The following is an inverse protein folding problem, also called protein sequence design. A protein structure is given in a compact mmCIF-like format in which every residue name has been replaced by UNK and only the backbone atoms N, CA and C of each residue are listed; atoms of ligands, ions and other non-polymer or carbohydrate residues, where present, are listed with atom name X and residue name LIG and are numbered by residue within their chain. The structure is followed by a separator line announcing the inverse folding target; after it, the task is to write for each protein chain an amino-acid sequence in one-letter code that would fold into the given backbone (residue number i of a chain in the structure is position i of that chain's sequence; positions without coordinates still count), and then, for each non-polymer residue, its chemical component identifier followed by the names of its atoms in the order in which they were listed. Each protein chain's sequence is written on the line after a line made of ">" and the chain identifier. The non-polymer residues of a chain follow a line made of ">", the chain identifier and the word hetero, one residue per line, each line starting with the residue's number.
data_IF_745356725042
#
_entry.id   IF_745356725042
#
_cell.length_a   1.000
_cell.length_b   1.000
_cell.length_c   1.000
_cell.angle_alpha   90.00
_cell.angle_beta   90.00
_cell.angle_gamma   90.00
#
_symmetry.space_group_name_H-M   'P 1'
#
loop_
_entity.id
_entity.type
_entity.pdbx_description
1 polymer ?
#
# COMPACT_ATOMS: atom_id res chain seq x y z
N UNK A 1 -5.21 33.72 -60.01
CA UNK A 1 -5.06 33.04 -58.38
C UNK A 1 -6.01 31.69 -58.29
N UNK A 2 -5.17 30.57 -58.38
CA UNK A 2 -5.88 29.25 -57.83
C UNK A 2 -5.41 28.97 -56.45
N UNK A 3 -6.37 29.02 -55.18
CA UNK A 3 -6.08 28.83 -53.94
C UNK A 3 -6.30 27.01 -53.86
N UNK A 4 -4.90 26.69 -53.67
CA UNK A 4 -4.57 25.29 -53.18
C UNK A 4 -5.35 25.31 -51.32
N UNK A 5 -6.01 24.35 -51.31
CA UNK A 5 -6.63 23.60 -50.06
C UNK A 5 -5.61 22.71 -49.72
N UNK A 6 -4.96 23.08 -48.74
CA UNK A 6 -3.71 21.95 -48.18
C UNK A 6 -4.85 21.31 -47.21
N UNK A 7 -5.42 20.07 -47.33
CA UNK A 7 -5.90 19.66 -46.17
C UNK A 7 -4.76 19.24 -45.18
N UNK A 8 -4.50 19.31 -43.73
CA UNK A 8 -4.09 19.09 -42.72
C UNK A 8 -4.11 17.21 -42.52
N UNK A 9 -3.40 16.75 -41.79
CA UNK A 9 -3.27 15.44 -41.64
C UNK A 9 -3.95 14.60 -40.45
N UNK A 10 -5.02 13.71 -41.27
CA UNK A 10 -5.68 13.53 -39.95
C UNK A 10 -4.56 13.11 -38.98
N UNK A 11 -5.22 13.60 -37.48
CA UNK A 11 -4.31 13.04 -36.46
C UNK A 11 -4.71 11.57 -36.33
N UNK A 12 -3.66 10.85 -36.52
CA UNK A 12 -4.12 9.11 -35.82
C UNK A 12 -5.06 8.93 -34.49
N UNK A 13 -5.91 8.26 -35.29
CA UNK A 13 -6.68 7.82 -33.54
C UNK A 13 -5.82 7.42 -32.64
N UNK A 14 -6.15 7.69 -31.47
CA UNK A 14 -5.32 7.45 -30.35
C UNK A 14 -5.92 6.05 -29.92
N UNK A 15 -3.75 5.99 -29.92
CA UNK A 15 -3.82 4.59 -29.50
C UNK A 15 -4.55 3.60 -28.59
N UNK A 16 -4.61 2.34 -28.81
CA UNK A 16 -5.71 1.41 -28.16
C UNK A 16 -5.04 1.62 -26.17
N UNK A 17 -5.97 1.41 -25.57
CA UNK A 17 -5.32 1.97 -23.96
C UNK A 17 -4.27 0.91 -23.83
N UNK A 18 -2.97 1.21 -23.09
CA UNK A 18 -2.02 0.97 -22.59
C UNK A 18 -2.42 0.03 -21.33
N UNK A 19 -2.15 -1.48 -22.03
CA UNK A 19 -2.84 -2.55 -20.78
C UNK A 19 -2.77 -1.64 -18.99
N UNK A 20 -3.86 -1.94 -18.93
CA UNK A 20 -3.32 -1.30 -17.49
C UNK A 20 -4.12 -2.39 -15.95
N UNK A 21 -3.25 -3.64 -16.26
CA UNK A 21 -4.07 -5.18 -15.77
C UNK A 21 -4.53 -4.54 -14.20
N UNK A 22 -3.68 -3.83 -13.61
CA UNK A 22 -3.62 -3.42 -12.06
C UNK A 22 -4.83 -2.68 -11.67
N UNK A 23 -4.95 -1.71 -12.16
CA UNK A 23 -6.21 -0.85 -12.02
C UNK A 23 -7.51 -1.27 -12.42
N UNK A 24 -7.19 -2.06 -13.68
CA UNK A 24 -8.59 -2.83 -14.12
C UNK A 24 -9.56 -3.59 -13.07
N UNK A 25 -8.26 -4.53 -12.79
CA UNK A 25 -8.02 -5.81 -11.55
C UNK A 25 -8.63 -5.24 -10.27
N UNK A 26 -8.13 -3.70 -9.55
CA UNK A 26 -8.34 -3.37 -8.85
C UNK A 26 -10.12 -2.77 -8.84
N UNK A 27 -10.65 -2.06 -9.57
CA UNK A 27 -11.71 -1.66 -9.68
C UNK A 27 -12.64 -2.75 -10.16
N UNK A 28 -12.14 -4.25 -10.60
CA UNK A 28 -13.01 -5.64 -10.76
C UNK A 28 -13.02 -5.55 -9.50
N UNK A 29 -11.97 -6.21 -8.37
CA UNK A 29 -11.97 -6.50 -7.05
C UNK A 29 -12.86 -5.72 -5.89
N UNK A 30 -12.57 -4.53 -6.11
CA UNK A 30 -13.52 -3.44 -5.02
C UNK A 30 -14.78 -3.53 -5.16
N UNK A 31 -15.24 -3.89 -6.20
CA UNK A 31 -16.78 -3.28 -6.30
C UNK A 31 -17.39 -5.01 -6.30
N UNK A 32 -17.71 -5.82 -6.92
CA UNK A 32 -18.55 -6.98 -7.14
C UNK A 32 -17.48 -8.24 -7.66
N UNK A 33 -17.28 -9.08 -7.26
CA UNK A 33 -16.17 -10.27 -7.35
C UNK A 33 -17.11 -11.09 -8.32
N UNK A 34 -16.84 -11.11 -9.94
CA UNK A 34 -17.12 -12.49 -10.40
C UNK A 34 -16.44 -13.44 -10.85
N UNK A 35 -16.70 -14.83 -11.67
CA UNK A 35 -15.68 -15.43 -12.06
C UNK A 35 -14.51 -15.24 -12.56
N UNK A 36 -14.68 -14.14 -13.49
CA UNK A 36 -13.44 -13.29 -14.12
C UNK A 36 -12.61 -13.12 -13.82
N UNK A 37 -13.10 -12.14 -13.03
CA UNK A 37 -12.39 -11.35 -11.91
C UNK A 37 -11.77 -12.12 -10.93
N UNK A 38 -11.84 -13.23 -10.35
CA UNK A 38 -11.16 -13.86 -9.77
C UNK A 38 -9.87 -14.58 -10.34
N UNK A 39 -10.27 -15.37 -11.50
CA UNK A 39 -9.04 -16.10 -12.31
C UNK A 39 -8.77 -14.97 -12.68
N UNK A 40 -8.74 -13.99 -12.55
CA UNK A 40 -7.36 -13.06 -13.47
C UNK A 40 -6.55 -12.72 -11.99
N UNK A 41 -7.18 -12.45 -10.88
CA UNK A 41 -6.88 -12.28 -9.40
C UNK A 41 -5.23 -13.37 -9.25
N UNK A 42 -6.19 -14.44 -9.20
CA UNK A 42 -5.08 -15.54 -9.20
C UNK A 42 -3.61 -15.82 -10.44
N UNK A 43 -4.17 -15.36 -11.34
CA UNK A 43 -2.70 -14.89 -12.44
C UNK A 43 -2.25 -14.07 -12.23
N UNK A 44 -2.98 -12.78 -11.70
CA UNK A 44 -1.87 -11.58 -11.63
C UNK A 44 -0.94 -11.60 -10.21
N UNK A 45 -1.21 -12.38 -9.31
CA UNK A 45 -0.81 -13.00 -8.47
C UNK A 45 0.60 -13.89 -8.78
N UNK A 46 -0.15 -14.80 -9.30
CA UNK A 46 1.31 -15.80 -10.00
C UNK A 46 2.51 -14.88 -10.45
N UNK A 47 1.89 -13.91 -11.87
CA UNK A 47 2.38 -12.91 -12.66
C UNK A 47 3.81 -12.05 -11.53
N UNK A 48 3.20 -11.59 -10.10
CA UNK A 48 4.03 -10.66 -9.09
C UNK A 48 4.62 -11.52 -8.73
N UNK A 49 4.47 -12.59 -8.07
CA UNK A 49 5.26 -13.84 -7.71
C UNK A 49 6.75 -13.87 -8.31
N UNK A 50 6.20 -13.85 -9.42
CA UNK A 50 7.23 -14.31 -10.31
C UNK A 50 7.75 -13.04 -10.39
N UNK A 51 8.02 -11.82 -10.81
CA UNK A 51 8.43 -10.75 -10.59
C UNK A 51 9.36 -10.32 -8.92
N UNK A 52 8.58 -10.41 -8.47
CA UNK A 52 9.42 -10.16 -6.94
C UNK A 52 10.05 -11.58 -6.27
N UNK A 53 10.29 -12.52 -6.82
CA UNK A 53 11.21 -13.99 -7.33
C UNK A 53 13.08 -13.05 -7.42
N UNK A 54 12.50 -12.32 -8.72
CA UNK A 54 13.61 -11.44 -9.09
C UNK A 54 14.77 -10.58 -8.10
N UNK A 55 13.60 -9.79 -7.58
CA UNK A 55 13.42 -9.09 -5.86
C UNK A 55 15.43 -9.40 -4.65
N UNK A 56 16.11 -8.83 -4.35
CA UNK A 56 16.75 -9.32 -3.31
C UNK A 56 15.86 -9.25 -2.49
N UNK A 57 16.29 -10.36 -1.56
CA UNK A 57 15.79 -10.86 -0.39
C UNK A 57 16.77 -11.15 0.31
N UNK A 58 16.63 -10.08 2.15
CA UNK A 58 17.32 -10.86 2.75
C UNK A 58 16.75 -11.35 4.25
N UNK A 59 15.90 -12.13 3.79
CA UNK A 59 14.84 -12.76 4.45
C UNK A 59 15.57 -13.93 4.95
N UNK A 60 15.41 -14.58 5.95
CA UNK A 60 16.52 -15.62 6.85
C UNK A 60 15.70 -17.37 6.14
N UNK A 61 16.89 -18.23 5.91
CA UNK A 61 15.83 -19.29 5.03
C UNK A 61 15.50 -20.38 6.55
N UNK A 62 16.09 -19.89 7.36
CA UNK A 62 15.67 -20.58 9.18
C UNK A 62 14.55 -19.80 9.62
N UNK A 63 13.24 -20.11 9.39
CA UNK A 63 12.24 -19.77 10.55
C UNK A 63 12.67 -19.26 11.71
N UNK A 64 13.29 -20.07 12.26
CA UNK A 64 13.75 -19.71 13.76
C UNK A 64 14.64 -18.60 14.06
N UNK A 65 15.17 -17.90 12.56
CA UNK A 65 15.67 -16.32 12.50
C UNK A 65 15.17 -15.35 12.30
N UNK A 66 13.75 -15.60 12.31
CA UNK A 66 13.13 -14.70 11.54
C UNK A 66 12.64 -13.50 12.96
N UNK A 67 12.55 -13.58 13.98
CA UNK A 67 12.24 -12.92 15.67
C UNK A 67 13.36 -12.18 15.60
N UNK A 68 14.20 -12.69 15.31
CA UNK A 68 16.18 -11.85 15.79
C UNK A 68 16.32 -10.95 14.34
N UNK A 69 16.02 -11.23 13.00
CA UNK A 69 16.03 -10.76 12.15
C UNK A 69 15.05 -9.39 11.70
N UNK A 70 13.92 -9.51 12.44
CA UNK A 70 12.58 -8.54 12.89
C UNK A 70 12.80 -7.48 13.91
N UNK A 71 13.86 -7.93 14.73
CA UNK A 71 14.05 -7.32 15.89
C UNK A 71 15.53 -6.05 15.51
N UNK A 72 16.46 -7.02 14.83
CA UNK A 72 17.56 -6.18 14.66
C UNK A 72 17.02 -5.10 13.06
N UNK A 73 16.32 -5.23 12.31
CA UNK A 73 15.56 -4.24 11.42
C UNK A 73 14.70 -3.23 12.09
N UNK A 74 13.98 -3.14 12.91
CA UNK A 74 13.33 -2.26 14.03
C UNK A 74 14.38 -1.60 14.87
N UNK A 75 15.49 -1.67 15.37
CA UNK A 75 16.59 -1.31 15.90
C UNK A 75 17.52 -0.87 14.63
N UNK A 76 17.41 -0.46 13.67
CA UNK A 76 18.23 -0.20 12.49
C UNK A 76 17.33 0.81 12.51
N UNK A 77 16.31 1.00 12.00
CA UNK A 77 15.13 1.55 11.68
C UNK A 77 15.28 2.92 12.83
N UNK A 78 15.17 2.47 13.54
CA UNK A 78 15.16 3.19 15.35
C UNK A 78 16.73 4.28 15.02
N UNK A 79 17.80 3.28 14.65
CA UNK A 79 19.08 4.78 14.45
C UNK A 79 18.65 5.45 13.22
N UNK A 80 18.43 4.68 12.04
CA UNK A 80 18.24 5.93 10.75
C UNK A 80 16.97 6.70 11.07
N UNK A 81 16.17 6.38 11.75
CA UNK A 81 15.25 7.38 12.34
C UNK A 81 16.14 8.92 13.15
N UNK A 82 16.64 8.31 14.22
CA UNK A 82 17.33 9.36 15.12
C UNK A 82 18.15 10.11 14.33
N UNK A 83 19.03 9.45 13.68
CA UNK A 83 20.07 9.86 12.44
C UNK A 83 19.28 11.23 11.92
N UNK A 84 18.17 11.26 11.12
CA UNK A 84 17.36 11.95 10.09
C UNK A 84 16.99 13.06 11.43
N UNK A 85 16.30 12.80 12.42
CA UNK A 85 15.84 13.58 13.52
C UNK A 85 17.01 14.66 14.17
N UNK A 86 18.55 14.24 14.27
CA UNK A 86 19.39 15.05 14.00
C UNK A 86 19.83 15.96 13.15
N UNK A 87 19.59 15.61 11.72
CA UNK A 87 19.71 16.43 10.65
C UNK A 87 18.79 17.51 10.82
N UNK A 88 17.65 16.93 10.83
CA UNK A 88 16.27 18.00 10.89
C UNK A 88 16.72 19.17 12.06
N UNK A 89 17.24 19.10 13.05
CA UNK A 89 17.10 19.64 14.14
C UNK A 89 18.52 20.55 13.59
N UNK A 90 19.90 20.02 13.12
CA UNK A 90 20.85 20.64 12.62
C UNK A 90 20.18 21.42 11.20
N UNK A 91 18.92 22.18 11.06
CA UNK A 91 18.57 22.72 9.86
C UNK A 91 19.16 21.92 8.69
N UNK A 92 18.67 20.50 8.26
CA UNK A 92 19.19 20.56 7.05
C UNK A 92 17.48 19.97 6.45
N UNK A 93 17.53 19.97 5.04
CA UNK A 93 16.36 19.60 4.73
C UNK A 93 15.54 18.39 4.95
N UNK A 94 14.38 18.33 4.34
CA UNK A 94 13.12 17.01 4.27
C UNK A 94 14.04 16.24 3.21
N UNK A 95 13.77 14.83 3.76
CA UNK A 95 14.00 13.94 2.74
C UNK A 95 13.02 13.56 1.43
N UNK A 96 11.66 13.66 2.20
CA UNK A 96 10.66 12.78 0.87
C UNK A 96 10.26 14.32 0.41
N UNK A 97 9.39 15.20 1.09
CA UNK A 97 8.75 16.35 0.62
C UNK A 97 9.16 17.43 0.94
N UNK A 98 10.10 18.42 -0.50
CA UNK A 98 10.45 19.41 -0.57
C UNK A 98 9.52 20.45 -0.27
N UNK A 99 7.87 20.07 -0.26
CA UNK A 99 6.92 20.92 -0.80
C UNK A 99 5.43 20.61 -0.41
N UNK A 100 4.76 21.30 0.01
CA UNK A 100 3.15 20.72 0.27
C UNK A 100 2.66 20.07 -0.74
N UNK A 101 3.06 20.56 -2.10
CA UNK A 101 2.44 19.64 -3.06
C UNK A 101 2.79 18.91 -3.62
N UNK A 102 4.28 18.40 -3.11
CA UNK A 102 4.76 17.49 -3.54
C UNK A 102 4.22 16.11 -2.43
N UNK A 103 4.21 16.32 -0.93
CA UNK A 103 3.24 15.62 -0.52
C UNK A 103 1.76 15.03 -0.84
N UNK A 104 1.06 16.05 -1.00
CA UNK A 104 -0.30 15.91 -1.47
C UNK A 104 -0.49 14.65 -2.79
N UNK A 105 1.25 15.09 -3.91
CA UNK A 105 1.08 14.35 -4.93
C UNK A 105 1.50 13.07 -4.40
N UNK A 106 2.09 12.64 -3.59
CA UNK A 106 2.31 11.48 -2.76
C UNK A 106 0.94 11.05 -2.14
N UNK A 107 0.11 11.62 -0.98
CA UNK A 107 -0.63 11.41 -0.98
C UNK A 107 -1.76 10.99 -1.56
N UNK A 108 -1.91 11.70 -2.58
CA UNK A 108 -2.76 10.69 -3.82
C UNK A 108 -2.49 9.87 -4.61
N UNK A 109 -1.29 9.42 -4.46
CA UNK A 109 -0.11 8.40 -5.82
C UNK A 109 -0.63 7.29 -4.89
N UNK A 110 -0.57 7.28 -3.69
CA UNK A 110 -0.77 5.96 -2.63
C UNK A 110 -1.87 5.44 -1.88
N UNK A 111 -2.99 6.67 -2.65
CA UNK A 111 -4.48 6.25 -2.13
C UNK A 111 -5.07 4.51 -2.78
N UNK A 112 -4.96 4.20 -3.65
CA UNK A 112 -4.74 2.90 -4.18
C UNK A 112 -4.50 1.87 -3.37
N UNK A 113 -3.32 1.86 -2.64
CA UNK A 113 -3.00 1.24 -1.94
C UNK A 113 -3.59 1.18 -0.33
N UNK A 114 -3.40 2.78 0.45
CA UNK A 114 -4.02 2.79 1.22
C UNK A 114 -5.60 2.46 1.84
N UNK A 115 -6.19 2.67 0.93
CA UNK A 115 -8.08 2.29 0.90
C UNK A 115 -8.60 1.11 0.26
N UNK A 116 -7.51 0.20 0.82
CA UNK A 116 -7.63 -1.09 0.47
C UNK A 116 -7.02 -1.91 1.78
N UNK A 117 -6.34 -0.93 2.75
CA UNK A 117 -5.46 -1.38 4.15
C UNK A 117 -5.97 -2.58 4.76
N UNK A 118 -5.46 -3.54 5.03
CA UNK A 118 -5.92 -4.48 6.01
C UNK A 118 -6.81 -5.88 4.81
N UNK A 119 -6.78 -5.59 3.59
CA UNK A 119 -8.05 -6.32 2.47
C UNK A 119 -7.01 -7.58 2.40
N UNK A 120 -5.90 -7.52 2.01
CA UNK A 120 -5.12 -9.05 2.07
C UNK A 120 -5.29 -10.56 3.15
N UNK A 121 -6.11 -9.91 4.19
CA UNK A 121 -6.51 -10.67 5.28
C UNK A 121 -7.67 -10.85 5.85
N UNK A 122 -8.28 -10.62 4.89
CA UNK A 122 -10.14 -10.61 4.56
C UNK A 122 -10.60 -12.08 4.58
N UNK A 123 -9.66 -12.83 3.52
CA UNK A 123 -10.17 -14.51 2.82
C UNK A 123 -9.82 -15.00 4.50
N UNK A 124 -8.88 -15.06 5.55
CA UNK A 124 -9.06 -16.06 6.74
C UNK A 124 -10.14 -16.00 7.08
N UNK A 125 -10.91 -14.53 7.60
CA UNK A 125 -12.29 -14.41 8.23
C UNK A 125 -12.79 -16.18 8.34
N UNK A 126 -12.72 -17.06 7.22
CA UNK A 126 -13.74 -18.19 7.14
C UNK A 126 -12.55 -18.80 7.86
N UNK A 127 -11.44 -18.76 8.89
CA UNK A 127 -10.65 -19.35 9.75
C UNK A 127 -11.15 -19.38 11.42
N UNK A 128 -11.80 -18.07 11.67
CA UNK A 128 -11.67 -17.92 12.83
C UNK A 128 -12.01 -19.01 14.11
N UNK A 129 -13.09 -19.98 14.01
CA UNK A 129 -12.16 -21.39 14.61
C UNK A 129 -10.97 -21.94 15.07
N UNK A 130 -10.02 -21.61 14.02
CA UNK A 130 -8.96 -21.86 14.17
C UNK A 130 -8.14 -21.27 14.46
N UNK A 131 -7.74 -21.82 15.86
CA UNK A 131 -6.52 -20.91 16.67
C UNK A 131 -5.23 -20.32 16.38
N UNK A 132 -4.87 -20.79 15.19
CA UNK A 132 -3.18 -20.68 14.44
C UNK A 132 -3.96 -19.60 13.84
N UNK A 133 -4.98 -19.19 13.10
CA UNK A 133 -4.95 -18.00 12.31
C UNK A 133 -5.46 -16.53 13.38
N UNK A 134 -5.75 -16.81 14.82
CA UNK A 134 -6.02 -15.48 15.94
C UNK A 134 -5.52 -14.44 15.55
N UNK A 135 -4.51 -14.43 15.42
CA UNK A 135 -3.24 -13.42 15.64
C UNK A 135 -3.48 -12.48 14.28
N UNK A 136 -3.33 -13.34 13.03
CA UNK A 136 -3.46 -12.92 11.79
C UNK A 136 -5.36 -11.78 11.71
N UNK A 137 -6.19 -12.90 11.82
CA UNK A 137 -7.63 -12.12 11.69
C UNK A 137 -7.31 -11.07 13.39
N UNK A 138 -7.10 -10.80 14.15
CA UNK A 138 -7.06 -9.83 15.16
C UNK A 138 -6.07 -8.26 14.07
N UNK A 139 -5.07 -8.95 13.85
CA UNK A 139 -4.20 -7.79 13.02
C UNK A 139 -5.63 -7.35 11.67
N UNK A 140 -6.25 -8.00 11.17
CA UNK A 140 -7.60 -7.61 10.42
C UNK A 140 -8.38 -6.64 11.14
N UNK A 141 -8.88 -7.29 12.01
CA UNK A 141 -9.98 -6.64 12.91
C UNK A 141 -9.09 -4.75 13.52
N UNK A 142 -7.98 -5.13 13.68
CA UNK A 142 -6.99 -3.59 14.37
C UNK A 142 -7.51 -2.95 12.77
N UNK A 143 -6.79 -3.20 11.66
CA UNK A 143 -6.92 -2.35 10.59
C UNK A 143 -8.37 -1.77 10.50
N UNK A 144 -9.69 -2.58 10.68
CA UNK A 144 -10.79 -2.25 10.39
C UNK A 144 -11.06 -1.45 11.77
N UNK A 145 -10.26 -1.14 12.36
CA UNK A 145 -10.47 -0.13 13.88
C UNK A 145 -11.69 -0.66 14.86
N UNK A 146 -11.28 -2.15 15.12
CA UNK A 146 -12.19 -2.70 16.30
C UNK A 146 -13.30 -2.33 15.90
N UNK A 147 -14.18 -2.05 15.01
CA UNK A 147 -15.72 -1.31 15.34
C UNK A 147 -15.60 -0.01 15.16
N UNK A 148 -14.86 1.06 15.63
CA UNK A 148 -14.46 2.26 15.50
C UNK A 148 -14.51 3.02 14.35
N UNK A 149 -15.35 3.95 13.89
CA UNK A 149 -14.95 4.23 12.69
C UNK A 149 -13.93 5.16 13.03
N UNK A 150 -13.55 5.86 14.09
CA UNK A 150 -12.27 6.54 14.05
C UNK A 150 -10.87 6.01 14.00
N UNK A 151 -11.03 4.73 13.80
CA UNK A 151 -9.68 4.14 14.30
C UNK A 151 -9.72 3.32 12.51
N UNK A 152 -10.67 2.82 12.39
CA UNK A 152 -10.99 2.14 10.35
C UNK A 152 -9.77 3.37 9.94
N UNK A 153 -8.52 2.35 9.03
CA UNK A 153 -7.27 2.63 8.67
C UNK A 153 -7.83 3.36 7.33
N UNK A 154 -8.74 2.95 6.78
CA UNK A 154 -9.48 3.19 5.15
C UNK A 154 -10.35 4.99 5.18
N UNK A 155 -11.57 4.34 6.09
CA UNK A 155 -12.08 5.96 6.80
C UNK A 155 -10.99 7.13 7.12
N UNK A 156 -10.19 6.43 7.84
CA UNK A 156 -8.48 8.19 8.08
C UNK A 156 -8.17 8.20 6.85
N UNK A 157 -7.68 7.63 6.47
CA UNK A 157 -7.03 8.06 4.92
C UNK A 157 -7.85 8.75 4.18
N UNK A 158 -9.02 8.57 3.46
CA UNK A 158 -10.12 8.92 3.20
C UNK A 158 -10.46 10.09 3.52
N UNK A 159 -10.52 10.26 4.94
CA UNK A 159 -10.36 11.75 5.57
C UNK A 159 -9.48 12.63 5.68
N UNK A 160 -8.11 11.78 5.36
CA UNK A 160 -7.29 12.77 5.08
C UNK A 160 -7.37 13.27 3.46
N UNK A 161 -7.24 12.48 2.43
CA UNK A 161 -7.43 13.28 1.56
C UNK A 161 -8.49 13.57 0.94
N UNK A 162 -10.05 13.83 1.56
CA UNK A 162 -11.18 14.67 1.64
C UNK A 162 -10.67 16.11 2.04
N UNK A 163 -10.14 16.53 3.08
CA UNK A 163 -9.16 17.30 3.90
C UNK A 163 -8.46 18.40 3.22
N UNK A 164 -7.70 17.50 2.37
CA UNK A 164 -6.58 18.34 1.46
C UNK A 164 -6.96 18.29 -0.23
N UNK A 165 -8.20 18.13 -0.57
CA UNK A 165 -8.95 18.46 -1.91
C UNK A 165 -7.91 16.88 -2.91
N UNK A 166 -7.52 15.83 -2.03
CA UNK A 166 -6.61 14.72 -3.24
C UNK A 166 -7.58 13.69 -3.40
N UNK A 167 -9.31 14.19 -3.43
CA UNK A 167 -10.32 12.66 -3.27
C UNK A 167 -10.18 12.06 -4.74
N UNK A 168 -9.39 12.76 -5.70
CA UNK A 168 -9.49 12.67 -7.47
C UNK A 168 -8.70 11.15 -7.77
N UNK A 169 -8.24 10.20 -7.05
CA UNK A 169 -6.83 9.56 -7.24
C UNK A 169 -7.33 8.46 -8.56
N UNK A 170 -8.72 8.28 -8.55
CA UNK A 170 -9.46 7.24 -9.22
C UNK A 170 -8.82 7.01 -10.95
N UNK A 171 -8.49 8.10 -11.41
CA UNK A 171 -7.77 8.51 -12.49
C UNK A 171 -6.05 8.63 -12.70
N UNK A 172 -5.56 7.51 -11.97
CA UNK A 172 -4.50 7.66 -11.58
C UNK A 172 -3.68 6.43 -12.54
N UNK A 173 -2.39 6.33 -12.80
CA UNK A 173 -1.63 5.23 -13.75
C UNK A 173 -1.96 4.51 -12.96
N UNK A 174 -1.59 3.02 -13.82
CA UNK A 174 -1.68 1.81 -12.99
C UNK A 174 -0.89 1.63 -12.33
N UNK A 175 0.43 1.97 -12.07
CA UNK A 175 1.62 1.50 -11.09
C UNK A 175 0.77 2.21 -9.69
N UNK A 176 0.43 3.03 -9.79
CA UNK A 176 -0.45 3.24 -8.39
C UNK A 176 -1.33 2.24 -7.93
N UNK A 177 -1.72 1.45 -8.47
CA UNK A 177 -2.88 0.33 -8.37
C UNK A 177 -1.95 -0.62 -7.94
N UNK A 178 -0.85 -0.79 -8.53
CA UNK A 178 -0.33 -2.64 -8.39
C UNK A 178 -0.34 -3.40 -6.85
N UNK A 179 -0.30 -2.64 -5.79
CA UNK A 179 0.00 -2.56 -4.48
C UNK A 179 -1.73 -2.83 -3.99
N UNK A 180 -2.44 -2.03 -3.84
CA UNK A 180 -3.76 -2.39 -3.89
C UNK A 180 -4.42 -3.07 -4.32
N UNK A 181 -4.18 -3.36 -5.69
CA UNK A 181 -4.68 -4.73 -6.72
C UNK A 181 -4.00 -6.76 -6.02
N UNK A 182 -2.83 -6.09 -5.62
CA UNK A 182 -2.40 -7.43 -4.79
C UNK A 182 -3.01 -7.81 -3.39
N UNK A 183 -3.16 -6.86 -2.65
CA UNK A 183 -3.83 -6.53 -1.41
C UNK A 183 -5.66 -7.57 -1.72
N UNK A 184 -6.05 -6.69 -2.92
CA UNK A 184 -7.40 -7.29 -2.86
C UNK A 184 -7.28 -8.83 -3.68
N UNK A 185 -6.38 -8.98 -4.48
CA UNK A 185 -5.87 -10.61 -4.89
C UNK A 185 -5.85 -11.39 -4.08
N UNK A 186 -5.34 -10.81 -2.89
CA UNK A 186 -4.86 -12.18 -1.91
C UNK A 186 -5.76 -12.32 -1.18
N UNK A 187 -6.82 -11.18 -0.94
CA UNK A 187 -8.33 -11.56 -0.32
C UNK A 187 -8.91 -12.13 -0.50
N UNK A 188 -9.41 -12.74 -1.95
CA UNK A 188 -10.24 -13.11 -2.82
C UNK A 188 -10.04 -14.63 -2.59
N UNK A 189 -7.77 -15.02 -2.68
CA UNK A 189 -7.63 -16.65 -2.97
C UNK A 189 -6.55 -16.88 -1.68
N UNK A 190 -7.11 -16.67 -0.58
CA UNK A 190 -6.19 -17.10 1.07
C UNK A 190 -6.38 -18.36 0.83
N UNK A 191 -7.04 -19.73 0.53
CA UNK A 191 -7.03 -20.47 0.35
C UNK A 191 -6.02 -21.12 -0.55
N UNK A 192 -5.60 -20.30 -1.26
CA UNK A 192 -4.35 -21.04 -2.16
C UNK A 192 -2.95 -20.55 -1.81
N UNK A 193 -2.68 -19.01 -1.52
CA UNK A 193 -1.81 -18.08 -1.12
C UNK A 193 -1.65 -18.08 0.14
N UNK A 194 -2.37 -18.99 1.19
CA UNK A 194 -1.59 -18.64 2.59
C UNK A 194 -0.18 -18.76 2.81
N UNK A 195 0.86 -18.98 2.46
CA UNK A 195 1.95 -18.56 2.13
C UNK A 195 2.53 -17.31 2.09
N UNK A 196 1.92 -16.86 0.98
CA UNK A 196 2.43 -15.52 0.70
C UNK A 196 1.29 -14.34 1.17
N UNK A 197 0.37 -15.00 1.74
CA UNK A 197 -0.35 -13.48 2.85
C UNK A 197 0.29 -13.75 4.25
N UNK A 198 0.82 -14.80 4.60
CA UNK A 198 2.01 -14.98 5.97
C UNK A 198 2.89 -14.18 5.43
N UNK A 199 3.57 -14.23 4.16
CA UNK A 199 4.80 -13.31 3.62
C UNK A 199 4.41 -11.74 3.62
N UNK A 200 3.57 -11.65 2.75
CA UNK A 200 2.90 -10.30 3.11
C UNK A 200 2.67 -9.69 3.70
N UNK A 201 2.25 -10.23 5.22
CA UNK A 201 1.76 -9.76 6.43
C UNK A 201 2.98 -9.35 7.20
N UNK A 202 4.04 -10.08 7.77
CA UNK A 202 5.38 -10.24 7.38
C UNK A 202 6.13 -8.83 7.08
N UNK A 203 6.06 -8.33 5.90
CA UNK A 203 6.94 -7.94 5.10
C UNK A 203 6.30 -6.37 5.46
N UNK A 204 4.57 -6.26 5.22
CA UNK A 204 3.94 -4.84 5.61
C UNK A 204 3.61 -4.38 6.60
N UNK A 205 3.44 -5.24 7.76
CA UNK A 205 3.55 -4.78 9.34
C UNK A 205 4.62 -4.56 9.75
N UNK A 206 5.90 -4.41 9.48
CA UNK A 206 7.28 -4.14 10.34
C UNK A 206 7.34 -2.77 9.92
N UNK A 207 7.78 -2.39 10.77
CA UNK A 207 7.66 -0.50 10.89
C UNK A 207 8.77 -0.02 10.19
N UNK A 208 8.18 0.46 9.02
CA UNK A 208 9.15 1.02 7.97
C UNK A 208 9.90 2.17 7.83
N UNK A 209 10.51 2.92 8.04
CA UNK A 209 11.53 3.98 8.39
C UNK A 209 10.15 5.07 7.35
N UNK A 210 9.99 5.01 6.36
CA UNK A 210 9.74 5.74 5.20
C UNK A 210 7.86 6.28 6.61
N UNK A 211 7.44 5.47 7.00
CA UNK A 211 6.23 5.84 7.50
C UNK A 211 6.84 6.86 8.81
N UNK A 212 7.46 6.84 9.67
CA UNK A 212 8.10 7.26 10.30
C UNK A 212 8.65 9.43 10.26
N UNK A 213 9.54 9.00 9.05
CA UNK A 213 9.82 10.32 8.48
C UNK A 213 8.09 11.25 7.62
N UNK A 214 7.88 10.24 7.26
CA UNK A 214 6.71 10.94 6.08
C UNK A 214 5.71 11.70 7.71
N UNK A 215 5.26 11.00 8.61
CA UNK A 215 4.94 11.39 9.84
C UNK A 215 5.19 12.56 9.99
N UNK A 216 6.40 12.73 10.28
CA UNK A 216 6.97 13.84 10.80
C UNK A 216 6.96 15.42 9.82
N UNK A 217 7.67 15.16 8.51
CA UNK A 217 7.56 16.05 7.44
C UNK A 217 6.03 16.31 6.86
N UNK A 218 4.77 15.15 7.35
CA UNK A 218 3.44 15.89 7.35
C UNK A 218 3.28 17.12 8.27
N UNK A 219 3.44 16.81 9.10
CA UNK A 219 3.33 17.78 10.65
C UNK A 219 3.83 18.98 10.00
N UNK A 220 5.31 18.98 9.63
CA UNK A 220 5.92 20.51 9.32
C UNK A 220 5.09 21.16 8.14
N UNK A 221 4.54 20.36 7.42
CA UNK A 221 3.86 20.64 5.97
C UNK A 221 2.52 21.52 6.41
N UNK A 222 2.37 21.02 7.57
CA UNK A 222 0.81 21.03 8.28
C UNK A 222 -0.16 20.44 8.04
N UNK A 223 -0.16 19.40 7.37
CA UNK A 223 -0.93 18.46 6.99
C UNK A 223 -1.07 17.20 7.97
N UNK A 224 -2.41 16.79 8.43
CA UNK A 224 -2.57 15.70 9.54
C UNK A 224 -1.58 14.64 9.07
N UNK A 225 -0.72 14.32 10.24
CA UNK A 225 -0.13 12.81 10.31
C UNK A 225 -0.63 11.50 10.69
N UNK A 226 -1.94 11.74 11.34
CA UNK A 226 -2.26 10.82 12.18
C UNK A 226 -2.57 9.13 11.52
N UNK A 227 -3.04 9.09 10.34
CA UNK A 227 -2.64 7.78 9.85
C UNK A 227 -1.12 7.34 9.63
N UNK A 228 -0.81 7.95 9.53
CA UNK A 228 0.65 7.63 9.34
C UNK A 228 1.33 6.94 10.53
N UNK A 229 1.19 7.95 11.68
CA UNK A 229 1.45 7.63 13.40
C UNK A 229 0.82 6.68 13.91
N UNK A 230 -0.26 6.07 13.57
CA UNK A 230 -1.17 5.14 13.80
C UNK A 230 -0.50 3.78 13.64
N UNK A 231 0.37 3.67 12.19
CA UNK A 231 1.24 2.05 11.99
C UNK A 231 2.46 2.32 12.91
N UNK A 232 2.60 3.57 13.58
CA UNK A 232 4.24 3.69 14.55
C UNK A 232 4.03 3.28 16.00
N UNK A 233 2.43 3.53 16.41
CA UNK A 233 1.93 3.70 17.86
C UNK A 233 1.08 1.85 18.49
N UNK A 234 1.24 0.84 17.41
CA UNK A 234 0.62 -0.29 17.48
C UNK A 234 2.04 -1.46 17.40
N UNK A 235 1.82 -1.77 18.44
CA UNK A 235 3.15 -2.73 18.38
C UNK A 235 3.84 -3.89 17.68
N UNK A 236 4.68 -2.71 16.40
CA UNK A 236 4.69 -3.65 15.18
C UNK A 236 5.93 -4.51 15.34
N UNK A 237 6.13 -4.78 16.50
CA UNK A 237 7.06 -6.48 16.66
C UNK A 237 6.44 -7.57 17.01
N UNK A 238 5.07 -7.47 17.62
CA UNK A 238 4.31 -8.40 18.29
C UNK A 238 3.28 -8.78 16.89
N UNK A 239 2.76 -7.93 15.80
CA UNK A 239 2.03 -8.06 15.38
C UNK A 239 2.18 -8.77 13.65
N UNK A 240 3.16 -8.89 13.34
CA UNK A 240 3.77 -9.12 11.81
C UNK A 240 3.92 -11.13 11.46
#
# INVERSE_FOLDING_TARGET
>A
MQLTSRSLPITSALQPAQDQPSRALYFALAREVDAQSRDSAADYLRAQLEAAAALPSDLPEDPARLEHWVMQRTEAVGRQYQAYLEQRRAGGPRSYFPSKAHALHFLRGVAPTKLVDGAWLYGLLQRWDDARFTALIRTYLEELGEGLPEKNHVVLYRKLLASQGCDDWQELDDEHFVQGAIQLALAEHAEQFLPEIIGFNLGYEQLPLHLLITAYELTELGIDPYYFTLHVTVDNADNG
#
